data_IF_803487073892
#
_entry.id   IF_803487073892
#
_cell.length_a   1.000
_cell.length_b   1.000
_cell.length_c   1.000
_cell.angle_alpha   90.00
_cell.angle_beta   90.00
_cell.angle_gamma   90.00
#
_symmetry.space_group_name_H-M   'P 1'
#
loop_
_entity.id
_entity.type
_entity.pdbx_description
1 polymer ?
#
# COMPACT_ATOMS: atom_id res chain seq x y z
N UNK A 1 -6.37 13.05 4.28
CA UNK A 1 -5.00 12.46 5.22
C UNK A 1 -3.65 12.34 4.35
N UNK A 2 -2.91 13.80 4.60
CA UNK A 2 -1.61 13.66 4.59
C UNK A 2 -0.83 13.30 5.79
N UNK A 3 0.60 13.59 5.95
CA UNK A 3 1.42 12.86 6.95
C UNK A 3 1.13 14.48 7.85
N UNK A 4 1.25 15.24 7.55
CA UNK A 4 1.19 17.01 8.15
C UNK A 4 -0.36 16.77 8.71
N UNK A 5 -1.05 16.38 8.48
CA UNK A 5 -2.57 15.96 9.21
C UNK A 5 -2.73 15.95 10.52
N UNK A 6 -1.83 15.15 10.77
CA UNK A 6 -1.70 14.61 12.16
C UNK A 6 -0.33 15.38 13.29
N UNK A 7 -0.58 15.38 14.60
CA UNK A 7 0.44 16.07 15.57
C UNK A 7 0.81 14.71 16.20
N UNK A 8 1.74 14.06 15.93
CA UNK A 8 2.71 12.88 16.73
C UNK A 8 2.56 13.22 18.12
N UNK A 9 2.90 14.43 18.45
CA UNK A 9 3.05 14.56 20.16
C UNK A 9 1.86 14.44 21.04
N UNK A 10 0.61 14.64 19.74
CA UNK A 10 -0.90 14.30 20.73
C UNK A 10 -1.07 12.94 20.75
N UNK A 11 0.03 11.86 20.43
CA UNK A 11 -0.27 10.46 20.55
C UNK A 11 -0.93 9.55 19.24
N UNK A 12 -1.38 8.34 19.44
CA UNK A 12 -1.47 7.11 18.87
C UNK A 12 -3.05 7.42 18.62
N UNK A 13 -3.65 7.32 20.00
CA UNK A 13 -4.86 7.41 20.10
C UNK A 13 -5.15 8.62 19.79
N UNK A 14 -5.31 10.27 19.52
CA UNK A 14 -5.67 11.29 18.82
C UNK A 14 -5.53 11.19 17.45
N UNK A 15 -4.52 10.54 16.90
CA UNK A 15 -4.48 10.23 15.60
C UNK A 15 -5.74 8.79 15.09
N UNK A 16 -6.14 8.27 15.85
CA UNK A 16 -6.83 7.17 15.44
C UNK A 16 -8.27 7.90 15.67
N UNK A 17 -8.90 8.68 16.34
CA UNK A 17 -9.91 9.43 16.23
C UNK A 17 -9.67 10.37 15.42
N UNK A 18 -8.97 11.11 14.94
CA UNK A 18 -8.72 11.29 13.67
C UNK A 18 -9.07 10.85 12.30
N UNK A 19 -8.72 9.39 12.03
CA UNK A 19 -9.18 8.96 11.16
C UNK A 19 -10.58 8.17 11.35
N UNK A 20 -10.93 8.17 12.74
CA UNK A 20 -12.52 7.89 12.62
C UNK A 20 -13.76 9.23 12.46
N UNK A 21 -13.04 10.31 12.92
CA UNK A 21 -14.00 11.61 12.44
C UNK A 21 -13.93 11.66 10.56
N UNK A 22 -12.85 11.47 9.67
CA UNK A 22 -12.38 11.53 8.87
C UNK A 22 -13.64 10.35 7.73
N UNK A 23 -13.51 9.33 8.64
CA UNK A 23 -14.07 8.34 7.89
C UNK A 23 -15.93 8.81 8.44
N UNK A 24 -16.45 9.05 9.14
CA UNK A 24 -17.65 9.65 9.37
C UNK A 24 -18.13 10.73 8.72
N UNK A 25 -17.35 11.73 8.71
CA UNK A 25 -17.29 13.15 7.71
C UNK A 25 -17.81 12.57 6.39
N UNK A 26 -16.41 12.14 5.92
CA UNK A 26 -16.37 11.17 4.44
C UNK A 26 -18.21 10.52 3.96
N UNK A 27 -18.64 9.78 5.21
CA UNK A 27 -19.57 8.92 5.09
C UNK A 27 -20.69 9.59 4.99
N UNK A 28 -20.99 10.96 5.60
CA UNK A 28 -21.75 11.72 5.78
C UNK A 28 -21.68 12.60 4.20
N UNK A 29 -20.65 13.07 3.76
CA UNK A 29 -20.61 13.89 2.41
C UNK A 29 -21.31 12.80 1.53
N UNK A 30 -20.86 11.95 1.52
CA UNK A 30 -21.11 10.72 0.10
C UNK A 30 -22.46 10.62 -0.14
N UNK A 31 -23.10 10.75 1.07
CA UNK A 31 -24.82 10.55 1.63
C UNK A 31 -25.68 11.52 1.01
N UNK A 32 -24.81 13.06 1.58
CA UNK A 32 -25.71 14.22 1.27
C UNK A 32 -25.37 15.15 0.08
N UNK A 33 -24.27 14.81 -0.53
CA UNK A 33 -23.91 15.68 -1.83
C UNK A 33 -23.24 14.48 -2.93
N UNK A 34 -23.66 13.60 -2.88
CA UNK A 34 -22.75 12.22 -4.04
C UNK A 34 -21.43 12.16 -4.43
N UNK A 35 -20.46 12.79 -2.99
CA UNK A 35 -18.99 13.39 -3.38
C UNK A 35 -18.12 12.81 -2.14
N UNK A 36 -17.13 12.54 -2.41
CA UNK A 36 -15.85 12.08 -1.52
C UNK A 36 -14.91 12.75 -1.51
N UNK A 37 -14.03 12.93 -1.21
CA UNK A 37 -12.79 13.67 -0.55
C UNK A 37 -11.75 12.06 -1.15
N UNK A 38 -10.99 12.52 -2.08
CA UNK A 38 -9.65 11.61 -2.69
C UNK A 38 -8.10 11.99 -3.17
N UNK A 39 -7.83 11.40 -2.93
CA UNK A 39 -6.38 10.95 -3.89
C UNK A 39 -7.09 10.63 -5.36
N UNK A 40 -6.59 12.04 -6.26
CA UNK A 40 -7.65 11.65 -7.55
C UNK A 40 -6.48 12.03 -8.74
N UNK A 41 -6.76 11.91 -10.21
CA UNK A 41 -6.71 12.19 -10.85
C UNK A 41 -8.11 12.04 -12.14
N UNK A 42 -8.07 13.92 -12.77
CA UNK A 42 -9.37 13.75 -13.60
C UNK A 42 -10.69 13.27 -13.39
N UNK A 43 -10.70 13.67 -11.96
CA UNK A 43 -12.01 13.25 -11.20
C UNK A 43 -12.44 12.03 -10.73
N UNK A 44 -11.48 10.97 -10.81
CA UNK A 44 -11.32 9.49 -10.82
C UNK A 44 -10.21 8.97 -9.70
N UNK A 45 -10.50 8.08 -8.88
CA UNK A 45 -9.58 7.09 -8.40
C UNK A 45 -8.67 6.64 -8.99
N UNK A 46 -7.53 7.02 -9.35
CA UNK A 46 -6.45 6.58 -10.46
C UNK A 46 -5.88 4.89 -10.07
N UNK A 47 -5.95 4.14 -11.14
CA UNK A 47 -5.51 2.55 -10.63
C UNK A 47 -3.27 3.15 -10.20
N UNK A 48 -3.04 3.86 -10.63
CA UNK A 48 -1.89 4.34 -9.98
C UNK A 48 -1.81 5.41 -9.42
N UNK A 49 -1.29 5.80 -8.12
CA UNK A 49 -1.15 7.20 -7.88
C UNK A 49 0.63 7.79 -8.45
N UNK A 50 1.09 6.90 -9.53
CA UNK A 50 2.32 7.60 -9.91
C UNK A 50 2.18 7.57 -11.65
N UNK A 51 2.97 8.43 -12.17
CA UNK A 51 3.18 8.65 -13.90
C UNK A 51 3.44 7.14 -14.41
N UNK A 52 2.42 6.99 -15.33
CA UNK A 52 2.47 5.93 -15.99
C UNK A 52 4.12 5.40 -16.72
N UNK A 53 4.79 7.04 -17.23
CA UNK A 53 6.21 7.46 -17.76
C UNK A 53 7.39 7.98 -16.58
N UNK A 54 8.49 7.48 -16.89
CA UNK A 54 9.40 8.28 -16.17
C UNK A 54 9.63 9.59 -16.71
N UNK A 55 9.78 10.58 -15.93
CA UNK A 55 9.77 11.65 -15.85
C UNK A 55 11.86 11.77 -15.92
N UNK A 56 12.47 13.20 -16.55
CA UNK A 56 13.90 13.32 -16.76
C UNK A 56 14.65 12.82 -15.38
N UNK A 57 15.44 12.11 -15.78
CA UNK A 57 15.88 11.40 -13.76
C UNK A 57 15.47 9.51 -14.04
N UNK A 58 14.60 9.19 -14.60
CA UNK A 58 13.73 7.46 -14.73
C UNK A 58 13.04 7.58 -13.32
N UNK A 59 12.75 8.14 -12.88
CA UNK A 59 11.66 7.76 -11.76
C UNK A 59 10.35 8.39 -12.21
N UNK A 60 9.07 7.68 -11.77
CA UNK A 60 7.55 7.71 -11.70
C UNK A 60 7.35 8.83 -10.56
N UNK A 61 7.27 9.98 -10.82
CA UNK A 61 6.66 11.52 -9.46
C UNK A 61 4.79 11.05 -9.62
N UNK A 62 4.74 11.32 -8.52
CA UNK A 62 3.33 11.41 -7.79
C UNK A 62 2.24 12.11 -8.96
N UNK A 63 1.00 11.55 -9.25
CA UNK A 63 0.35 12.02 -10.45
C UNK A 63 -1.05 12.34 -10.06
N UNK A 64 -1.16 12.72 -8.68
CA UNK A 64 -2.32 12.66 -7.80
C UNK A 64 -2.21 13.71 -7.46
N UNK A 65 -3.66 14.40 -7.10
CA UNK A 65 -3.95 15.47 -6.05
C UNK A 65 -5.20 15.69 -5.80
N UNK A 66 -5.19 16.01 -4.41
CA UNK A 66 -6.27 15.57 -2.85
C UNK A 66 -7.61 16.47 -3.72
N UNK A 67 -9.03 15.87 -4.19
CA UNK A 67 -9.94 15.96 -4.83
C UNK A 67 -10.99 15.97 -4.76
N UNK A 68 -12.24 16.35 -4.39
CA UNK A 68 -13.48 16.17 -4.86
C UNK A 68 -13.52 14.96 -5.90
N UNK A 69 -14.22 13.72 -6.09
CA UNK A 69 -14.71 13.26 -6.49
C UNK A 69 -16.07 12.65 -6.71
N UNK A 70 -16.69 12.26 -7.91
CA UNK A 70 -18.41 12.52 -7.79
C UNK A 70 -18.45 11.23 -7.33
N UNK A 71 -19.54 10.39 -7.30
CA UNK A 71 -19.76 9.17 -6.79
C UNK A 71 -21.74 9.07 -6.87
N UNK A 72 -22.53 10.26 -6.90
CA UNK A 72 -23.76 10.05 -7.08
C UNK A 72 -24.25 8.89 -8.00
N UNK A 73 -23.32 9.27 -9.37
CA UNK A 73 -24.01 8.20 -10.45
C UNK A 73 -24.16 6.27 -9.82
N UNK A 74 -23.28 6.51 -8.36
CA UNK A 74 -23.03 5.06 -7.89
C UNK A 74 -24.48 4.52 -7.24
N UNK A 75 -25.66 5.05 -7.44
CA UNK A 75 -26.38 4.58 -6.50
C UNK A 75 -26.48 4.28 -4.77
N UNK A 76 -25.62 5.01 -3.78
CA UNK A 76 -25.35 4.26 -2.96
C UNK A 76 -26.41 4.20 -1.68
N UNK A 77 -26.73 3.11 -1.04
CA UNK A 77 -27.48 2.74 0.17
C UNK A 77 -27.01 3.58 1.19
N UNK A 78 -27.91 3.57 2.11
CA UNK A 78 -27.66 4.34 3.60
C UNK A 78 -26.73 3.45 4.43
N UNK A 79 -26.67 2.54 4.18
CA UNK A 79 -25.73 1.17 4.62
C UNK A 79 -24.25 0.70 4.04
N UNK A 80 -24.13 1.62 3.03
CA UNK A 80 -22.98 1.38 1.60
C UNK A 80 -21.50 0.95 2.92
N UNK A 81 -20.47 0.30 1.86
CA UNK A 81 -19.12 -0.09 3.06
C UNK A 81 -18.42 0.95 2.63
N UNK A 82 -17.97 2.15 3.61
CA UNK A 82 -16.42 2.86 2.76
C UNK A 82 -15.22 2.41 3.11
N UNK A 83 -14.56 2.17 2.08
CA UNK A 83 -12.95 1.89 2.31
C UNK A 83 -12.07 3.01 2.17
N UNK A 84 -11.48 2.90 3.19
CA UNK A 84 -10.65 4.21 3.07
C UNK A 84 -8.64 3.20 2.77
N UNK A 85 -7.98 3.84 1.96
CA UNK A 85 -6.17 3.34 2.00
C UNK A 85 -5.60 3.92 2.72
N UNK A 86 -4.76 3.56 2.90
CA UNK A 86 -3.30 4.44 3.46
C UNK A 86 -2.41 3.66 4.11
N UNK A 87 -1.21 3.92 3.62
CA UNK A 87 -0.57 2.41 3.59
C UNK A 87 0.39 2.82 4.51
N UNK A 88 1.61 3.74 4.73
CA UNK A 88 2.40 3.68 6.07
C UNK A 88 1.74 4.37 7.56
N UNK A 89 1.01 4.86 7.10
CA UNK A 89 0.21 5.64 8.56
C UNK A 89 -0.49 4.38 8.58
N UNK A 90 -1.38 3.77 8.01
CA UNK A 90 -2.16 2.78 9.27
C UNK A 90 -1.55 1.26 9.38
N UNK A 91 -0.58 1.16 8.73
CA UNK A 91 0.52 0.44 9.07
C UNK A 91 1.05 0.99 10.58
N UNK A 92 1.59 2.05 10.82
CA UNK A 92 1.86 2.68 12.02
C UNK A 92 1.45 2.64 13.21
N UNK A 93 -0.34 2.95 13.05
CA UNK A 93 -1.30 2.95 13.87
C UNK A 93 -1.85 1.69 13.90
N UNK A 94 -1.76 0.45 13.16
CA UNK A 94 -2.79 -0.84 13.17
C UNK A 94 -3.03 -1.40 14.65
N UNK A 95 -2.28 -1.35 15.92
CA UNK A 95 -2.47 -1.96 17.05
C UNK A 95 -3.90 -1.12 17.26
N UNK A 96 -4.13 -0.46 17.09
CA UNK A 96 -5.16 0.88 18.16
C UNK A 96 -6.38 0.87 16.61
N UNK A 97 -5.78 0.52 15.16
CA UNK A 97 -7.10 0.96 14.30
C UNK A 97 -7.76 -0.52 14.55
N UNK A 98 -7.05 -1.31 14.27
CA UNK A 98 -7.84 -3.14 14.32
C UNK A 98 -8.48 -3.19 16.03
N UNK A 99 -8.47 -2.28 16.78
CA UNK A 99 -9.79 -2.17 17.62
C UNK A 99 -10.93 -1.68 17.03
N UNK A 100 -10.76 -0.19 16.51
CA UNK A 100 -11.77 0.58 15.53
C UNK A 100 -12.26 -0.10 14.26
N UNK A 101 -11.99 -0.87 13.48
CA UNK A 101 -12.21 -1.01 11.89
C UNK A 101 -11.45 -2.66 11.75
N UNK A 102 -12.33 -2.74 10.70
CA UNK A 102 -11.88 -3.96 10.00
C UNK A 102 -10.27 -3.89 9.32
N UNK A 103 -9.53 -4.11 9.72
CA UNK A 103 -8.21 -3.93 8.63
C UNK A 103 -7.80 -4.83 7.80
N UNK A 104 -7.42 -4.56 6.78
CA UNK A 104 -7.04 -5.78 5.72
C UNK A 104 -5.18 -4.62 5.79
N UNK A 105 -4.25 -5.69 5.08
CA UNK A 105 -2.82 -5.52 4.01
C UNK A 105 -3.05 -5.71 2.94
N UNK A 106 -2.82 -5.18 1.80
CA UNK A 106 -2.34 -5.40 0.12
C UNK A 106 -1.00 -6.16 0.39
N UNK A 107 -1.15 -7.04 0.31
CA UNK A 107 0.28 -7.48 0.05
C UNK A 107 1.15 -7.94 -0.95
N UNK A 108 2.30 -7.58 -1.51
CA UNK A 108 2.78 -8.13 -2.89
C UNK A 108 3.71 -8.80 -2.89
N UNK A 109 4.22 -9.76 -3.63
CA UNK A 109 6.07 -10.31 -3.58
C UNK A 109 6.63 -9.37 -3.29
N UNK A 110 7.66 -9.87 -2.13
CA UNK A 110 8.30 -8.58 -1.94
C UNK A 110 9.82 -8.13 -2.78
N UNK A 111 10.06 -8.89 -3.48
CA UNK A 111 11.35 -8.50 -4.88
C UNK A 111 10.12 -7.57 -5.64
N UNK A 112 8.92 -8.10 -6.18
CA UNK A 112 8.35 -7.41 -6.83
C UNK A 112 8.01 -6.16 -6.35
N UNK A 113 8.05 -5.85 -5.04
CA UNK A 113 7.69 -4.56 -4.51
C UNK A 113 9.34 -3.47 -4.42
N UNK A 114 10.01 -4.29 -4.32
CA UNK A 114 11.74 -3.90 -3.81
C UNK A 114 11.50 -3.12 -5.31
N UNK A 115 11.63 -3.82 -6.43
CA UNK A 115 11.68 -3.49 -7.47
C UNK A 115 11.14 -2.02 -7.61
N UNK A 116 9.42 -2.11 -7.52
CA UNK A 116 8.70 -1.16 -7.74
C UNK A 116 9.37 0.58 -6.84
N UNK A 117 9.78 0.06 -5.78
CA UNK A 117 10.43 0.85 -4.97
C UNK A 117 11.31 1.76 -5.48
N UNK A 118 11.92 1.32 -6.25
CA UNK A 118 13.34 1.96 -7.13
C UNK A 118 12.82 2.73 -8.27
N UNK A 119 11.69 2.36 -8.97
CA UNK A 119 11.67 3.22 -10.21
C UNK A 119 10.33 4.35 -10.04
N UNK A 120 10.26 4.78 -8.55
CA UNK A 120 8.92 5.84 -8.34
C UNK A 120 9.86 7.05 -7.66
N UNK A 121 9.10 7.90 -7.78
CA UNK A 121 10.27 9.63 -7.24
C UNK A 121 9.09 9.98 -5.95
N UNK A 122 9.13 9.16 -4.99
CA UNK A 122 8.83 8.76 -3.75
C UNK A 122 9.75 8.85 -2.28
N UNK A 123 10.01 8.78 -1.29
CA UNK A 123 10.35 8.45 -0.32
C UNK A 123 10.93 7.28 -0.07
N UNK A 124 10.43 6.45 -0.53
CA UNK A 124 10.67 5.26 -0.14
C UNK A 124 11.72 4.64 -0.90
N UNK A 125 11.32 5.31 -2.79
CA UNK A 125 13.33 5.20 -3.40
C UNK A 125 14.25 5.52 -2.50
N UNK A 126 14.45 6.48 -1.45
CA UNK A 126 15.36 6.23 -0.67
C UNK A 126 15.10 6.09 0.94
N UNK A 127 14.65 4.96 0.57
CA UNK A 127 14.73 4.12 2.26
C UNK A 127 13.83 4.62 3.26
N UNK A 128 12.99 5.62 3.10
CA UNK A 128 12.19 6.28 3.57
C UNK A 128 10.67 6.54 3.81
N UNK A 129 9.97 5.87 4.96
CA UNK A 129 8.39 6.28 5.06
C UNK A 129 7.69 7.27 6.40
N UNK A 130 8.00 8.70 5.61
CA UNK A 130 7.70 9.60 6.63
C UNK A 130 6.66 9.31 7.63
N UNK A 131 5.25 9.04 7.03
CA UNK A 131 3.98 8.76 7.60
C UNK A 131 4.10 8.12 8.61
N UNK A 132 5.08 6.79 8.52
CA UNK A 132 5.29 5.55 9.93
C UNK A 132 6.85 6.38 10.49
N UNK A 133 7.24 6.56 10.03
CA UNK A 133 8.58 7.19 11.14
C UNK A 133 8.24 8.20 12.03
N UNK A 134 6.70 9.15 11.69
CA UNK A 134 6.28 9.72 13.22
C UNK A 134 5.66 9.20 13.58
N UNK A 135 5.42 7.79 13.97
CA UNK A 135 4.75 7.26 14.97
C UNK A 135 5.12 5.87 15.10
N UNK A 136 6.25 5.34 14.43
CA UNK A 136 7.41 4.46 14.92
C UNK A 136 9.02 5.12 15.42
N UNK A 137 9.17 5.52 16.02
CA UNK A 137 10.55 5.69 16.80
C UNK A 137 11.70 4.71 16.53
N UNK A 138 11.06 3.34 16.84
CA UNK A 138 12.08 2.26 16.83
C UNK A 138 11.85 1.90 15.56
N UNK A 139 11.72 2.29 14.03
CA UNK A 139 11.58 1.89 12.87
C UNK A 139 12.68 3.21 12.93
N UNK A 140 11.99 4.88 12.64
CA UNK A 140 12.90 5.81 12.64
C UNK A 140 14.61 5.47 12.67
N UNK A 141 14.95 5.33 14.14
CA UNK A 141 15.94 4.95 14.45
C UNK A 141 16.84 3.79 13.82
N UNK A 142 16.34 2.76 13.50
CA UNK A 142 16.64 1.43 12.30
C UNK A 142 17.26 2.25 11.30
N UNK A 143 16.02 2.66 10.13
CA UNK A 143 16.31 4.06 8.86
C UNK A 143 17.46 4.64 9.51
N UNK A 144 17.69 5.69 10.21
CA UNK A 144 18.50 6.53 10.57
C UNK A 144 19.82 5.95 10.64
N UNK A 145 20.19 4.56 11.01
CA UNK A 145 21.36 3.81 11.51
C UNK A 145 21.52 3.07 10.31
N UNK A 146 20.94 2.82 9.59
CA UNK A 146 20.72 2.22 7.69
C UNK A 146 22.05 2.45 7.11
N UNK A 147 23.04 2.69 6.88
CA UNK A 147 23.50 3.50 5.56
C UNK A 147 23.02 3.11 3.76
N UNK A 148 23.04 2.12 4.11
CA UNK A 148 22.57 1.80 2.31
C UNK A 148 20.90 1.83 2.05
N UNK A 149 20.63 2.47 1.04
CA UNK A 149 19.31 2.52 0.54
C UNK A 149 18.36 1.44 0.41
N UNK A 150 18.91 0.24 0.23
CA UNK A 150 18.38 -1.34 -0.43
C UNK A 150 18.04 -1.55 1.12
N UNK A 151 18.92 -1.82 1.97
CA UNK A 151 18.78 -2.37 2.91
C UNK A 151 17.74 -1.60 4.11
N UNK A 152 17.74 -0.14 3.86
CA UNK A 152 16.67 0.21 4.38
C UNK A 152 15.38 0.20 3.69
N UNK A 153 15.37 0.05 2.58
CA UNK A 153 14.32 -0.39 1.92
C UNK A 153 13.69 -2.34 2.38
N UNK A 154 14.46 -2.38 2.98
CA UNK A 154 14.20 -4.24 3.42
C UNK A 154 13.90 -4.31 4.81
N UNK A 155 14.61 -3.02 5.39
CA UNK A 155 14.03 -2.75 6.83
C UNK A 155 12.53 -2.40 6.83
N UNK A 156 12.12 -1.65 5.91
CA UNK A 156 10.63 -1.01 5.84
C UNK A 156 9.88 -1.93 5.47
N UNK A 157 10.25 -2.97 4.67
CA UNK A 157 9.24 -4.32 3.62
C UNK A 157 9.17 -4.75 5.22
N UNK A 158 10.03 -5.29 5.64
CA UNK A 158 9.54 -6.60 7.13
C UNK A 158 8.90 -5.94 8.06
N UNK A 159 9.70 -4.16 8.06
CA UNK A 159 8.52 -3.65 9.53
C UNK A 159 7.12 -3.90 8.78
N UNK A 160 6.48 -3.49 7.89
CA UNK A 160 5.49 -3.80 6.92
C UNK A 160 5.13 -5.20 7.10
N UNK A 161 5.60 -6.41 7.07
CA UNK A 161 5.23 -7.15 7.37
C UNK A 161 4.83 -8.11 9.03
N UNK A 162 6.09 -7.41 9.74
CA UNK A 162 5.99 -7.76 11.12
C UNK A 162 4.68 -7.10 12.03
N UNK A 163 4.08 -5.74 11.24
CA UNK A 163 2.73 -5.10 11.83
C UNK A 163 1.67 -6.13 11.18
N UNK A 164 2.04 -6.52 10.24
CA UNK A 164 0.46 -7.63 9.51
C UNK A 164 0.64 -8.97 10.40
N UNK A 165 1.53 -9.54 10.35
CA UNK A 165 1.57 -10.61 11.33
C UNK A 165 1.40 -10.68 12.84
N UNK A 166 1.77 -9.55 13.82
CA UNK A 166 1.27 -9.21 14.78
C UNK A 166 -0.36 -9.05 15.06
N UNK A 167 -0.93 -8.21 14.30
CA UNK A 167 -1.88 -7.67 14.09
C UNK A 167 -2.87 -7.97 13.10
N UNK A 168 -3.08 -8.31 12.26
CA UNK A 168 -4.11 -8.92 11.26
C UNK A 168 -4.91 -10.30 11.03
N UNK A 169 -3.90 -11.47 11.94
CA UNK A 169 -4.22 -12.48 12.31
C UNK A 169 -4.63 -13.21 10.76
N UNK A 170 -3.65 -12.78 9.72
CA UNK A 170 -3.86 -13.51 7.97
C UNK A 170 -4.99 -12.79 7.69
N UNK A 171 -5.53 -11.24 8.16
CA UNK A 171 -5.88 -10.71 6.87
C UNK A 171 -5.00 -9.55 6.05
N UNK A 172 -4.38 -10.99 5.30
CA UNK A 172 -3.57 -9.71 4.42
C UNK A 172 -3.75 -10.23 2.75
N UNK A 173 -4.07 -9.58 1.86
CA UNK A 173 -4.45 -9.80 0.52
C UNK A 173 -3.37 -9.76 -0.58
N UNK A 174 -2.67 -10.73 -1.46
CA UNK A 174 -2.54 -11.09 -2.23
C UNK A 174 -2.66 -10.31 -3.34
N UNK A 175 -2.06 -9.40 -3.89
CA UNK A 175 -1.77 -8.74 -4.55
C UNK A 175 -2.32 -9.10 -6.37
N UNK A 176 -1.08 -10.39 -6.59
CA UNK A 176 -0.99 -11.16 -7.30
C UNK A 176 -2.71 -11.73 -7.97
N UNK A 177 -3.71 -12.39 -6.72
CA UNK A 177 -4.56 -13.09 -6.66
C UNK A 177 -5.88 -11.92 -7.38
N UNK A 178 -5.69 -10.83 -6.75
CA UNK A 178 -6.71 -9.86 -7.69
C UNK A 178 -6.82 -9.36 -8.77
N UNK A 179 -5.21 -8.99 -9.28
CA UNK A 179 -4.72 -8.78 -10.75
C UNK A 179 -5.83 -9.88 -11.49
N UNK A 180 -5.59 -10.82 -11.33
CA UNK A 180 -5.97 -12.18 -12.17
C UNK A 180 -7.17 -12.44 -11.63
N UNK A 181 -7.94 -12.05 -10.60
CA UNK A 181 -8.91 -12.12 -10.33
C UNK A 181 -9.70 -11.28 -9.31
N UNK A 182 -10.38 -10.09 -9.90
CA UNK A 182 -10.52 -9.44 -8.65
C UNK A 182 -11.79 -9.85 -7.78
N UNK A 183 -12.48 -10.67 -7.79
CA UNK A 183 -13.67 -10.99 -7.28
C UNK A 183 -12.85 -11.90 -6.26
N UNK A 184 -11.72 -12.32 -6.27
CA UNK A 184 -11.12 -12.74 -4.86
C UNK A 184 -10.88 -11.98 -3.43
N UNK A 185 -11.04 -10.26 -3.44
CA UNK A 185 -11.17 -9.68 -2.89
C UNK A 185 -12.65 -9.21 -2.37
N UNK A 186 -13.97 -9.57 -2.87
CA UNK A 186 -15.14 -9.56 -2.47
C UNK A 186 -15.46 -10.49 -1.39
N UNK A 187 -15.50 -11.54 -1.28
CA UNK A 187 -16.13 -12.29 0.07
C UNK A 187 -15.09 -11.97 1.60
N UNK A 188 -13.65 -11.82 1.27
CA UNK A 188 -12.92 -11.52 2.48
C UNK A 188 -13.23 -9.61 2.71
N UNK A 189 -13.72 -9.00 2.02
CA UNK A 189 -14.23 -7.04 2.38
C UNK A 189 -15.76 -7.46 3.09
N UNK A 190 -16.29 -8.61 2.66
CA UNK A 190 -17.69 -8.28 2.81
C UNK A 190 -18.82 -7.90 2.05
N UNK A 191 -18.06 -7.53 0.49
CA UNK A 191 -18.45 -6.65 -0.71
C UNK A 191 -19.74 -7.42 -1.16
N UNK A 192 -21.01 -6.86 -1.74
CA UNK A 192 -21.51 -7.17 -2.57
C UNK A 192 -20.91 -7.64 -4.25
N UNK A 193 -20.83 -8.64 -4.76
CA UNK A 193 -20.44 -9.03 -6.06
C UNK A 193 -20.42 -8.03 -7.15
N UNK A 194 -19.56 -7.47 -7.84
CA UNK A 194 -20.10 -6.31 -8.92
C UNK A 194 -21.52 -6.59 -10.07
N UNK A 195 -21.47 -5.96 -10.40
CA UNK A 195 -22.49 -5.65 -11.60
C UNK A 195 -22.40 -6.46 -12.70
N UNK A 196 -20.79 -6.01 -13.06
CA UNK A 196 -20.53 -5.36 -14.48
C UNK A 196 -18.68 -6.57 -13.89
N UNK A 197 -18.54 -7.56 -15.33
CA UNK A 197 -17.17 -8.05 -15.56
C UNK A 197 -16.28 -7.10 -15.01
N UNK A 198 -15.36 -7.19 -14.34
CA UNK A 198 -14.27 -6.43 -13.67
C UNK A 198 -12.63 -6.74 -14.82
N UNK A 199 -12.41 -6.06 -15.68
CA UNK A 199 -11.18 -6.10 -16.52
C UNK A 199 -10.28 -7.19 -15.50
N UNK A 200 -9.72 -8.03 -16.09
CA UNK A 200 -8.51 -9.06 -15.39
C UNK A 200 -7.12 -7.75 -16.18
N UNK A 201 -6.19 -7.48 -15.02
CA UNK A 201 -5.24 -6.94 -15.34
C UNK A 201 -3.72 -7.96 -15.64
N UNK A 202 -3.26 -7.03 -16.40
CA UNK A 202 -1.72 -7.52 -16.80
C UNK A 202 -0.44 -7.24 -15.51
N UNK A 203 0.11 -8.56 -14.97
CA UNK A 203 1.63 -7.29 -14.00
C UNK A 203 2.58 -6.72 -14.81
N UNK A 204 2.57 -6.30 -14.46
CA UNK A 204 3.95 -5.13 -15.08
C UNK A 204 5.03 -5.81 -14.68
N UNK A 205 5.41 -6.68 -14.51
CA UNK A 205 7.00 -7.53 -14.24
C UNK A 205 7.91 -7.05 -15.14
N UNK A 206 7.31 -7.23 -16.23
CA UNK A 206 8.37 -7.71 -17.33
C UNK A 206 9.11 -6.59 -17.91
N UNK A 207 9.05 -5.25 -17.49
CA UNK A 207 9.87 -4.32 -16.64
C UNK A 207 10.99 -3.66 -16.43
N UNK A 208 11.22 -5.03 -15.49
CA UNK A 208 12.17 -4.63 -14.00
C UNK A 208 14.11 -5.03 -14.80
N UNK A 209 15.12 -3.99 -14.42
CA UNK A 209 16.35 -4.42 -14.88
C UNK A 209 16.79 -5.47 -14.38
N UNK A 210 17.43 -6.45 -14.94
CA UNK A 210 17.46 -7.88 -14.21
C UNK A 210 18.86 -7.20 -13.14
N UNK A 211 19.91 -7.22 -13.15
CA UNK A 211 21.16 -6.56 -12.81
C UNK A 211 20.67 -5.95 -11.25
N UNK A 212 19.69 -5.22 -11.02
CA UNK A 212 18.58 -4.57 -10.07
C UNK A 212 17.83 -5.80 -9.36
N UNK A 213 17.44 -6.71 -10.49
CA UNK A 213 16.68 -7.69 -9.80
C UNK A 213 17.46 -9.06 -8.88
N UNK A 214 18.80 -8.91 -10.00
CA UNK A 214 19.63 -9.85 -8.60
C UNK A 214 20.43 -9.30 -7.40
N UNK A 215 20.27 -8.32 -7.49
CA UNK A 215 21.03 -7.59 -5.99
C UNK A 215 19.88 -7.38 -5.69
N UNK A 216 18.63 -7.24 -5.51
CA UNK A 216 16.97 -7.13 -4.54
C UNK A 216 16.72 -8.66 -4.22
N UNK A 217 16.92 -9.66 -4.85
CA UNK A 217 17.09 -10.91 -4.86
C UNK A 217 18.15 -11.83 -3.80
N UNK A 218 19.07 -11.52 -3.96
CA UNK A 218 19.85 -11.40 -2.93
C UNK A 218 20.03 -11.81 -1.71
N UNK A 219 19.73 -9.87 -1.43
CA UNK A 219 19.60 -9.36 -0.13
C UNK A 219 18.21 -9.52 0.35
N UNK A 220 16.89 -9.94 -0.59
CA UNK A 220 15.95 -10.45 0.36
C UNK A 220 15.79 -11.55 1.25
N UNK A 221 16.61 -12.40 0.24
CA UNK A 221 16.77 -13.93 0.48
C UNK A 221 17.62 -14.42 1.89
N UNK A 222 18.42 -13.30 2.22
CA UNK A 222 18.38 -13.32 3.29
C UNK A 222 18.36 -12.63 4.60
N UNK A 223 16.98 -12.15 4.42
CA UNK A 223 16.82 -10.60 5.30
C UNK A 223 15.26 -10.80 5.98
N UNK A 224 15.24 -10.52 7.48
CA UNK A 224 13.96 -10.86 7.81
C UNK A 224 13.39 -11.99 7.92
N UNK A 225 12.42 -12.62 8.76
CA UNK A 225 11.03 -13.73 8.84
C UNK A 225 9.69 -13.16 8.94
N UNK A 226 9.70 -12.00 9.42
CA UNK A 226 8.00 -11.79 9.07
C UNK A 226 7.73 -11.84 7.28
N UNK A 227 8.52 -11.36 6.52
CA UNK A 227 8.01 -11.29 5.07
C UNK A 227 7.96 -12.89 4.55
N UNK A 228 8.96 -13.87 5.27
CA UNK A 228 8.19 -15.19 4.95
C UNK A 228 7.77 -15.87 5.43
N UNK A 229 6.81 -15.16 6.78
CA UNK A 229 5.10 -15.65 7.27
C UNK A 229 4.26 -15.07 6.28
N UNK A 230 4.44 -14.42 5.22
CA UNK A 230 2.97 -13.72 4.31
C UNK A 230 3.52 -14.46 2.84
N UNK A 231 5.01 -14.60 2.45
CA UNK A 231 5.19 -14.76 1.09
C UNK A 231 6.07 -15.96 0.95
N UNK A 232 5.78 -17.21 0.87
CA UNK A 232 6.45 -18.03 0.19
C UNK A 232 7.71 -17.64 -0.51
N UNK A 233 9.02 -18.40 0.09
CA UNK A 233 10.51 -18.29 -0.65
C UNK A 233 10.28 -18.99 -2.46
N UNK A 234 8.88 -20.02 -2.18
CA UNK A 234 9.53 -20.36 -3.60
C UNK A 234 8.79 -19.36 -4.53
N UNK A 235 7.53 -18.46 -4.21
CA UNK A 235 7.15 -17.35 -5.08
C UNK A 235 8.09 -15.94 -5.49
N UNK A 236 8.54 -16.22 -4.56
CA UNK A 236 9.88 -15.31 -4.92
C UNK A 236 10.86 -16.01 -6.03
N UNK A 237 10.80 -17.21 -5.66
CA UNK A 237 12.31 -17.57 -6.71
C UNK A 237 11.48 -17.96 -8.12
N UNK A 238 10.39 -18.18 -7.86
CA UNK A 238 9.67 -18.33 -9.38
C UNK A 238 9.38 -16.57 -10.33
N UNK A 239 9.24 -15.91 -9.87
CA UNK A 239 9.62 -14.51 -10.14
C UNK A 239 10.97 -13.87 -10.30
N UNK A 240 11.83 -14.59 -9.90
CA UNK A 240 13.28 -14.05 -10.71
C UNK A 240 13.50 -15.36 -11.47
N UNK A 241 13.23 -16.48 -11.70
CA UNK A 241 13.15 -17.34 -12.52
C UNK A 241 12.74 -16.94 -14.09
N UNK A 242 11.66 -15.92 -13.98
CA UNK A 242 10.46 -15.23 -14.85
C UNK A 242 11.11 -14.65 -15.44
N UNK A 243 12.02 -13.71 -14.44
CA UNK A 243 12.63 -12.36 -14.90
C UNK A 243 13.94 -12.95 -15.65
N UNK A 244 14.98 -13.58 -15.03
CA UNK A 244 15.77 -14.10 -16.08
C UNK A 244 15.50 -15.07 -17.13
N UNK A 245 14.58 -15.84 -17.63
CA UNK A 245 13.69 -16.25 -18.69
C UNK A 245 13.82 -14.90 -20.03
N UNK A 246 12.96 -13.43 -19.14
CA UNK A 246 12.47 -12.72 -20.22
C UNK A 246 13.94 -12.12 -20.40
N UNK A 247 15.01 -12.06 -20.47
CA UNK A 247 16.01 -11.32 -21.05
C UNK A 247 17.23 -11.87 -21.43
#
# INVERSE_FOLDING_TARGET
MKPGDFEPAAGTDAAVLRIQQFAEATRQQVLREGKALSQQKDGAVPENPVAANAVAGGLRPMDVSLGLIDVSARVLPADFTLIIKHNALFTALLPELAASFPMYAIVRNPLAVLASWNLVDLPINKGHIPAAEQFDRALKNTLAATHDVLDRQLHILEWFCVRYVQHLNGRWLRYEDFVIDPLTLVSPLGLPAPATSIPTRASKNAGYDLVLMEQLYTRVSGFGEAIWSIYPRAQVDELMETIRASQ
#
